data_IF_623010408197
#
_entry.id   IF_623010408197
#
_cell.length_a   1.000
_cell.length_b   1.000
_cell.length_c   1.000
_cell.angle_alpha   90.00
_cell.angle_beta   90.00
_cell.angle_gamma   90.00
#
_symmetry.space_group_name_H-M   'P 1'
#
loop_
_entity.id
_entity.type
_entity.pdbx_description
1 polymer ?
#
# COMPACT_ATOMS: atom_id res chain seq x y z
N UNK A 1 -26.42 14.14 3.67
CA UNK A 1 -26.21 13.97 2.07
C UNK A 1 -25.06 13.57 1.97
N UNK A 2 -25.16 13.14 0.30
CA UNK A 2 -23.57 11.99 0.28
C UNK A 2 -22.46 13.14 -0.07
N UNK A 3 -21.59 13.36 0.68
CA UNK A 3 -19.97 14.07 0.25
C UNK A 3 -19.69 13.67 -0.98
N UNK A 4 -19.05 14.09 -1.84
CA UNK A 4 -18.32 13.84 -3.18
C UNK A 4 -16.59 13.95 -2.23
N UNK A 5 -16.07 12.47 -2.13
CA UNK A 5 -14.38 12.85 -1.73
C UNK A 5 -13.75 13.08 -2.64
N UNK A 6 -14.37 13.90 -4.06
CA UNK A 6 -13.10 14.42 -4.99
C UNK A 6 -13.35 15.77 -4.73
N UNK A 7 -13.98 16.57 -3.86
CA UNK A 7 -14.50 18.12 -3.96
C UNK A 7 -13.54 18.45 -2.63
N UNK A 8 -12.46 18.95 -3.38
CA UNK A 8 -11.28 19.80 -2.14
C UNK A 8 -12.21 20.35 -1.25
N UNK A 9 -13.01 21.71 -1.39
CA UNK A 9 -13.87 22.31 -0.32
C UNK A 9 -14.66 21.83 0.28
N UNK A 10 -14.52 20.11 0.28
CA UNK A 10 -15.34 19.59 1.41
C UNK A 10 -14.58 19.16 2.97
N UNK A 11 -12.94 19.11 2.56
CA UNK A 11 -11.76 18.97 3.33
C UNK A 11 -11.78 20.56 4.28
N UNK A 12 -11.52 20.34 5.64
CA UNK A 12 -11.36 21.76 6.78
C UNK A 12 -9.67 21.74 6.35
N UNK A 13 -9.52 23.00 6.19
CA UNK A 13 -8.35 23.48 5.76
C UNK A 13 -7.64 23.17 6.89
N UNK A 14 -6.50 22.79 7.00
CA UNK A 14 -5.44 22.17 8.08
C UNK A 14 -4.32 23.25 8.25
N UNK A 15 -4.53 24.46 7.36
CA UNK A 15 -3.60 25.04 7.69
C UNK A 15 -2.88 26.10 9.01
N UNK A 16 -3.86 25.80 9.88
CA UNK A 16 -3.76 25.75 11.85
C UNK A 16 -2.82 24.51 12.64
N UNK A 17 -3.14 23.30 11.29
CA UNK A 17 -2.36 22.08 11.96
C UNK A 17 -0.91 22.55 12.11
N UNK A 18 -0.63 22.89 13.59
CA UNK A 18 1.09 22.96 14.28
C UNK A 18 1.98 22.55 12.91
N UNK A 19 2.89 22.35 12.24
CA UNK A 19 3.58 21.92 11.80
C UNK A 19 4.29 20.87 13.09
N UNK A 20 3.76 20.07 12.94
CA UNK A 20 4.65 18.68 13.83
C UNK A 20 6.11 18.43 13.07
N UNK A 21 7.39 19.12 13.33
CA UNK A 21 8.54 18.99 13.09
C UNK A 21 9.07 18.00 14.37
N UNK A 22 7.95 17.16 14.26
CA UNK A 22 7.87 15.71 15.10
C UNK A 22 9.09 14.89 13.76
N UNK A 23 10.42 14.85 14.09
CA UNK A 23 11.59 13.89 13.98
C UNK A 23 10.84 12.65 14.63
N UNK A 24 10.61 11.77 14.17
CA UNK A 24 10.15 10.25 14.39
C UNK A 24 11.02 10.46 15.58
N UNK A 25 10.73 9.40 16.63
CA UNK A 25 11.38 8.54 17.64
C UNK A 25 12.69 8.34 17.25
N UNK A 26 13.59 8.50 17.83
CA UNK A 26 15.41 8.08 16.98
C UNK A 26 15.16 6.59 16.35
N UNK A 27 14.47 5.80 17.18
CA UNK A 27 14.42 4.19 17.05
C UNK A 27 13.34 3.97 15.64
N UNK A 28 12.55 4.51 15.42
CA UNK A 28 11.29 4.92 14.26
C UNK A 28 12.18 5.54 13.29
N UNK A 29 12.75 6.67 13.33
CA UNK A 29 13.71 7.32 12.06
C UNK A 29 14.55 6.23 11.67
N UNK A 30 15.38 5.14 12.64
CA UNK A 30 16.11 4.17 12.21
C UNK A 30 15.48 3.20 11.12
N UNK A 31 14.24 3.07 11.71
CA UNK A 31 13.23 1.92 11.18
C UNK A 31 13.04 2.87 9.24
N UNK A 32 12.61 3.16 9.66
CA UNK A 32 12.35 4.40 8.23
C UNK A 32 13.65 4.79 7.41
N UNK A 33 14.40 4.95 7.62
CA UNK A 33 15.80 5.02 7.12
C UNK A 33 16.56 3.84 6.65
N UNK A 34 15.99 2.60 6.85
CA UNK A 34 16.29 1.26 7.00
C UNK A 34 16.11 0.87 5.51
N UNK A 35 17.08 0.29 4.49
CA UNK A 35 16.37 0.12 2.93
C UNK A 35 15.16 -0.79 3.03
N UNK A 36 14.01 -0.82 2.32
CA UNK A 36 13.09 -1.89 1.97
C UNK A 36 13.82 -3.03 1.16
N UNK A 37 13.81 -4.17 1.61
CA UNK A 37 14.07 -5.47 0.73
C UNK A 37 13.22 -5.49 -0.21
N UNK A 38 13.61 -5.50 -1.99
CA UNK A 38 12.58 -5.70 -2.86
C UNK A 38 12.32 -7.33 -2.46
N UNK A 39 11.73 -7.76 -1.06
CA UNK A 39 11.24 -9.04 -1.26
C UNK A 39 10.13 -8.82 -2.29
N UNK A 40 10.11 -10.11 -3.30
CA UNK A 40 8.99 -10.73 -3.95
C UNK A 40 8.26 -10.90 -2.43
N UNK A 41 6.95 -10.60 -3.00
CA UNK A 41 5.79 -10.68 -2.01
C UNK A 41 5.99 -12.50 -1.76
N UNK A 42 5.69 -12.75 -0.49
CA UNK A 42 5.96 -14.25 -0.04
C UNK A 42 5.16 -15.01 -0.47
N UNK A 43 5.68 -16.43 -1.74
CA UNK A 43 4.55 -16.75 -2.17
C UNK A 43 3.60 -17.21 -2.02
N UNK A 44 2.34 -17.08 -2.45
CA UNK A 44 1.22 -16.89 -2.04
C UNK A 44 0.79 -18.98 -1.15
N UNK A 45 0.76 -18.55 0.04
CA UNK A 45 0.41 -19.91 0.79
C UNK A 45 -0.48 -20.86 0.04
N UNK A 46 -0.40 -22.28 0.31
CA UNK A 46 -1.40 -23.07 -0.37
C UNK A 46 -2.49 -22.76 -0.15
N UNK A 47 -3.35 -22.53 -1.71
CA UNK A 47 -4.79 -22.34 -1.27
C UNK A 47 -5.65 -23.04 -1.63
N UNK A 48 -6.79 -23.45 -0.04
CA UNK A 48 -7.96 -24.15 0.14
C UNK A 48 -8.29 -24.17 -1.40
N UNK A 49 -8.49 -25.63 -1.91
CA UNK A 49 -9.45 -26.12 -3.15
C UNK A 49 -10.66 -25.43 -3.37
N UNK A 50 -11.34 -25.98 -2.32
CA UNK A 50 -12.63 -25.13 -2.19
C UNK A 50 -13.10 -23.73 -2.28
N UNK A 51 -12.25 -22.76 -1.79
CA UNK A 51 -12.13 -21.44 -1.69
C UNK A 51 -12.75 -20.88 -3.66
N UNK A 52 -11.92 -21.18 -4.20
CA UNK A 52 -12.64 -20.73 -5.70
C UNK A 52 -12.59 -21.92 -6.63
N UNK A 53 -12.94 -21.33 -7.73
CA UNK A 53 -12.99 -22.47 -8.78
C UNK A 53 -11.08 -22.32 -9.42
N UNK A 54 -11.05 -23.17 -10.12
CA UNK A 54 -9.49 -23.73 -10.67
C UNK A 54 -8.98 -22.65 -11.67
N UNK A 55 -9.87 -21.56 -11.76
CA UNK A 55 -9.46 -20.65 -13.37
C UNK A 55 -8.64 -19.38 -12.79
N UNK A 56 -9.84 -19.19 -11.22
CA UNK A 56 -9.46 -17.97 -10.34
C UNK A 56 -8.47 -18.57 -9.07
N UNK A 57 -7.74 -19.48 -9.01
CA UNK A 57 -7.18 -19.93 -8.11
C UNK A 57 -5.86 -19.97 -8.79
N UNK A 58 -5.92 -20.12 -10.32
CA UNK A 58 -4.73 -20.17 -11.07
C UNK A 58 -4.39 -18.46 -11.11
N UNK A 59 -5.25 -17.83 -11.18
CA UNK A 59 -4.88 -16.74 -11.57
C UNK A 59 -4.72 -15.77 -10.14
N UNK A 60 -4.89 -16.48 -8.72
CA UNK A 60 -4.77 -16.15 -7.51
C UNK A 60 -3.14 -16.22 -7.07
N UNK A 61 -2.67 -17.67 -8.01
CA UNK A 61 -1.92 -17.52 -7.62
C UNK A 61 -0.41 -17.36 -8.29
N UNK A 62 -0.75 -16.55 -9.47
CA UNK A 62 0.44 -15.65 -10.21
C UNK A 62 0.95 -14.42 -9.43
N UNK A 63 2.33 -14.44 -9.72
CA UNK A 63 3.03 -13.55 -9.52
C UNK A 63 2.94 -12.47 -10.86
N UNK A 64 2.54 -10.96 -10.65
CA UNK A 64 2.82 -9.86 -11.57
C UNK A 64 4.22 -9.48 -10.84
N UNK A 65 5.38 -9.55 -12.00
CA UNK A 65 6.24 -8.53 -12.35
C UNK A 65 5.55 -7.20 -12.93
N UNK A 66 5.82 -6.22 -11.67
CA UNK A 66 5.48 -4.62 -12.06
C UNK A 66 7.10 -4.31 -12.77
N UNK A 67 6.47 -3.76 -14.06
CA UNK A 67 7.91 -2.83 -14.28
C UNK A 67 7.69 -1.64 -14.39
N UNK A 68 8.16 -1.23 -13.50
CA UNK A 68 8.71 0.32 -13.08
C UNK A 68 8.87 1.38 -14.64
N UNK A 69 9.04 1.23 -15.52
CA UNK A 69 9.58 1.34 -16.65
C UNK A 69 8.22 1.29 -17.61
N UNK A 70 7.38 0.98 -17.41
CA UNK A 70 6.18 0.59 -17.90
C UNK A 70 4.62 1.99 -17.96
N UNK A 71 5.43 2.24 -16.67
CA UNK A 71 4.76 3.40 -16.02
C UNK A 71 4.75 5.00 -16.46
N UNK A 72 5.55 4.99 -17.46
CA UNK A 72 6.39 6.39 -17.36
C UNK A 72 5.44 7.36 -19.15
#
# INVERSE_FOLDING_TARGET
MRVDPTDPDTFEDESDATEFDVEAPEADAAEQYTDVTPHRDEPPTPVDPDSANEADRAEQARVVELNEDEYR
#
